data_IF_900593708647
#
_entry.id   IF_900593708647
#
_cell.length_a   1.000
_cell.length_b   1.000
_cell.length_c   1.000
_cell.angle_alpha   90.00
_cell.angle_beta   90.00
_cell.angle_gamma   90.00
#
_symmetry.space_group_name_H-M   'P 1'
#
loop_
_entity.id
_entity.type
_entity.pdbx_description
1 polymer ?
#
# COMPACT_ATOMS: atom_id res chain seq x y z
N UNK A 1 -10.99 16.95 12.86
CA UNK A 1 -10.79 16.03 11.96
C UNK A 1 -11.92 15.25 11.83
N UNK A 2 -11.85 14.65 10.71
CA UNK A 2 -12.45 13.51 10.12
C UNK A 2 -11.89 12.26 11.31
N UNK A 3 -12.94 11.35 11.50
CA UNK A 3 -12.55 10.00 12.34
C UNK A 3 -12.08 9.17 11.50
N UNK A 4 -11.24 8.11 11.71
CA UNK A 4 -10.66 6.86 10.69
C UNK A 4 -9.80 5.91 11.29
N UNK A 5 -9.85 4.55 11.42
CA UNK A 5 -9.55 3.86 12.16
C UNK A 5 -7.98 3.56 11.84
N UNK A 6 -7.59 4.44 10.82
CA UNK A 6 -6.71 4.38 10.20
C UNK A 6 -5.45 5.27 10.98
N UNK A 7 -5.98 6.27 11.64
CA UNK A 7 -5.32 7.56 11.63
C UNK A 7 -5.07 7.51 13.44
N UNK A 8 -4.02 8.31 13.66
CA UNK A 8 -3.78 8.41 15.36
C UNK A 8 -2.24 7.81 16.08
N UNK A 9 -2.29 7.93 17.10
CA UNK A 9 -1.27 7.10 17.74
C UNK A 9 -1.00 5.71 17.21
N UNK A 10 -0.28 5.42 17.42
CA UNK A 10 -0.28 3.09 17.62
C UNK A 10 -1.40 2.84 18.36
N UNK A 11 -2.62 2.09 18.15
CA UNK A 11 -3.11 1.31 19.24
C UNK A 11 -2.94 -0.11 18.76
N UNK A 12 -3.62 -1.13 19.35
CA UNK A 12 -3.70 -2.74 18.80
C UNK A 12 -4.78 -2.57 17.42
N UNK A 13 -5.69 -1.58 17.70
CA UNK A 13 -6.80 -1.40 17.16
C UNK A 13 -6.41 -0.63 15.71
N UNK A 14 -5.73 0.10 15.54
CA UNK A 14 -5.04 0.71 14.62
C UNK A 14 -4.44 0.06 14.01
N UNK A 15 -3.25 -1.42 14.23
CA UNK A 15 -2.75 -1.92 13.93
C UNK A 15 -2.85 -3.31 12.95
N UNK A 16 -4.33 -3.53 13.80
CA UNK A 16 -5.00 -4.72 13.37
C UNK A 16 -5.54 -3.87 11.79
N UNK A 17 -6.20 -3.18 11.67
CA UNK A 17 -6.85 -2.18 10.91
C UNK A 17 -5.68 -1.79 9.59
N UNK A 18 -4.51 -1.70 9.86
CA UNK A 18 -3.91 -1.63 8.70
C UNK A 18 -3.39 -2.72 8.79
N UNK A 19 -2.82 -3.74 9.34
CA UNK A 19 -2.67 -5.26 8.68
C UNK A 19 -3.79 -5.64 7.72
N UNK A 20 -5.08 -5.42 8.04
CA UNK A 20 -5.73 -5.93 6.98
C UNK A 20 -6.50 -5.58 6.09
N UNK A 21 -5.89 -3.73 5.67
CA UNK A 21 -6.03 -3.14 4.71
C UNK A 21 -4.51 -3.75 4.10
N UNK A 22 -3.53 -3.87 4.58
CA UNK A 22 -2.27 -4.26 2.81
C UNK A 22 -2.11 -5.22 3.39
N UNK A 23 -2.55 -6.59 4.33
CA UNK A 23 -2.00 -7.97 3.75
C UNK A 23 -3.35 -8.60 3.43
N UNK A 24 -2.30 -9.04 2.02
CA UNK A 24 -3.57 -9.95 0.85
C UNK A 24 -2.56 -10.99 0.40
N UNK A 25 -3.69 -12.26 0.38
CA UNK A 25 -2.68 -13.40 -0.47
C UNK A 25 -2.04 -13.17 -1.66
N UNK A 26 -0.72 -13.49 -1.70
CA UNK A 26 0.01 -13.67 -3.07
C UNK A 26 -1.18 -14.30 -4.36
N UNK A 27 -0.88 -13.97 -5.42
CA UNK A 27 -2.21 -14.29 -6.46
C UNK A 27 -0.97 -15.44 -7.15
N UNK A 28 -1.08 -15.71 -8.45
CA UNK A 28 -0.79 -15.93 -10.02
C UNK A 28 -1.03 -15.65 -10.98
N UNK A 29 0.01 -15.13 -12.32
CA UNK A 29 -0.57 -14.65 -13.42
C UNK A 29 -0.21 -15.39 -14.33
N UNK A 30 -0.59 -15.29 -15.24
CA UNK A 30 -0.75 -16.24 -16.57
C UNK A 30 0.95 -16.17 -17.13
N UNK A 31 1.38 -16.94 -17.10
CA UNK A 31 2.82 -16.24 -18.15
C UNK A 31 2.78 -16.06 -19.29
N UNK A 32 2.15 -16.57 -20.03
CA UNK A 32 1.79 -16.36 -21.33
C UNK A 32 1.52 -14.59 -21.75
N UNK A 33 1.07 -13.79 -20.49
CA UNK A 33 0.23 -12.46 -20.65
C UNK A 33 2.04 -12.04 -20.02
N UNK A 34 3.17 -12.13 -19.66
CA UNK A 34 4.47 -11.32 -19.37
C UNK A 34 4.65 -10.33 -20.29
N UNK A 35 4.69 -10.51 -21.65
CA UNK A 35 4.75 -9.16 -22.96
C UNK A 35 3.95 -8.03 -22.34
N UNK A 36 2.45 -8.32 -22.11
CA UNK A 36 1.62 -6.92 -21.90
C UNK A 36 2.52 -6.26 -20.86
N UNK A 37 3.26 -6.41 -19.64
CA UNK A 37 4.02 -5.94 -18.64
C UNK A 37 5.42 -5.27 -19.29
N UNK A 38 5.53 -5.65 -20.68
CA UNK A 38 7.07 -5.15 -20.82
C UNK A 38 8.41 -6.23 -20.12
N UNK A 39 7.86 -7.90 -19.87
CA UNK A 39 8.36 -8.53 -19.69
C UNK A 39 8.38 -9.87 -20.46
N UNK A 40 9.83 -10.51 -20.63
CA UNK A 40 10.21 -11.74 -21.05
C UNK A 40 10.01 -12.94 -20.31
N UNK A 41 9.56 -13.88 -21.60
CA UNK A 41 9.74 -15.31 -20.61
C UNK A 41 10.39 -15.91 -19.91
N UNK A 42 11.00 -16.25 -19.02
CA UNK A 42 11.95 -16.64 -18.66
C UNK A 42 12.37 -17.52 -16.99
N UNK A 43 12.80 -18.39 -16.65
CA UNK A 43 12.81 -19.34 -15.93
C UNK A 43 13.63 -18.38 -14.36
N UNK A 44 13.48 -17.04 -14.33
CA UNK A 44 13.52 -16.34 -13.46
C UNK A 44 12.76 -16.03 -12.47
N UNK A 45 11.32 -16.20 -12.55
CA UNK A 45 10.27 -16.10 -11.99
C UNK A 45 9.75 -17.52 -11.31
N UNK A 46 9.48 -16.83 -10.05
CA UNK A 46 8.53 -17.83 -8.94
C UNK A 46 7.62 -18.08 -9.74
N UNK A 47 7.05 -19.13 -9.83
CA UNK A 47 6.15 -19.98 -9.89
C UNK A 47 4.87 -20.66 -8.79
N UNK A 48 3.91 -20.05 -9.01
CA UNK A 48 2.31 -20.64 -7.88
C UNK A 48 2.89 -22.42 -8.19
N UNK A 49 2.49 -23.36 -6.89
CA UNK A 49 2.20 -24.20 -7.32
C UNK A 49 1.29 -24.84 -8.19
N UNK A 50 1.29 -26.35 -8.94
CA UNK A 50 0.56 -26.55 -10.00
C UNK A 50 -0.75 -26.67 -9.69
N UNK A 51 -1.45 -26.72 -8.18
CA UNK A 51 -2.71 -26.89 -7.35
C UNK A 51 -3.35 -25.46 -8.03
N UNK A 52 -2.54 -24.63 -7.83
CA UNK A 52 -2.74 -23.12 -8.03
C UNK A 52 -2.89 -22.42 -9.72
N UNK A 53 -2.41 -23.39 -10.19
CA UNK A 53 -2.23 -23.07 -11.77
C UNK A 53 -1.41 -22.48 -12.58
N UNK A 54 -0.11 -22.78 -11.92
CA UNK A 54 1.30 -22.95 -12.12
C UNK A 54 2.37 -21.47 -13.06
N UNK A 55 1.10 -20.75 -12.73
CA UNK A 55 1.87 -19.42 -13.11
C UNK A 55 3.10 -18.71 -12.43
N UNK A 56 3.13 -17.27 -12.76
CA UNK A 56 4.03 -16.21 -11.88
C UNK A 56 3.22 -16.14 -10.90
N UNK A 57 3.93 -16.36 -9.69
CA UNK A 57 3.90 -15.43 -8.37
C UNK A 57 4.01 -14.25 -8.16
N UNK A 58 2.76 -13.50 -7.95
CA UNK A 58 3.15 -12.02 -7.56
C UNK A 58 1.44 -11.47 -6.03
N UNK A 59 1.30 -10.54 -6.49
CA UNK A 59 0.30 -9.58 -5.96
C UNK A 59 0.12 -8.18 -6.99
N UNK A 60 -1.01 -7.53 -6.53
CA UNK A 60 -1.85 -6.38 -7.20
C UNK A 60 -0.95 -5.66 -6.09
N UNK A 61 -0.50 -4.29 -7.34
CA UNK A 61 0.66 -3.26 -6.74
C UNK A 61 0.21 -2.63 -5.81
N UNK A 62 -1.20 -2.54 -5.80
CA UNK A 62 -2.07 -1.57 -4.21
C UNK A 62 -1.53 -2.26 -3.35
N UNK A 63 -1.65 -3.35 -3.16
CA UNK A 63 -1.04 -4.15 -1.55
C UNK A 63 -0.02 -3.74 -1.31
N UNK A 64 0.74 -3.78 -2.02
CA UNK A 64 2.35 -3.11 -1.60
C UNK A 64 2.59 -1.67 -1.42
N UNK A 65 1.88 -0.93 -2.24
CA UNK A 65 1.40 0.89 -1.76
C UNK A 65 1.19 0.66 -0.38
N UNK A 66 0.01 -0.31 -0.13
CA UNK A 66 -0.73 0.21 0.95
C UNK A 66 0.90 -0.29 2.04
N UNK A 67 1.21 -1.63 1.87
CA UNK A 67 2.61 -2.07 2.62
C UNK A 67 2.93 -1.14 3.16
N UNK A 68 3.70 -0.20 1.87
CA UNK A 68 4.96 0.74 2.21
C UNK A 68 4.08 1.87 2.84
N UNK A 69 2.84 2.40 2.74
CA UNK A 69 2.40 3.33 3.53
C UNK A 69 2.41 2.97 4.77
N UNK A 70 2.04 1.94 5.51
CA UNK A 70 2.61 1.32 7.06
C UNK A 70 3.71 1.11 7.16
N UNK A 71 4.76 1.04 6.95
CA UNK A 71 6.07 0.75 6.88
C UNK A 71 6.35 2.32 7.27
N UNK A 72 6.31 2.95 6.20
CA UNK A 72 6.45 4.80 6.66
C UNK A 72 5.81 5.02 7.68
N UNK A 73 4.44 4.86 8.01
CA UNK A 73 3.73 5.05 9.42
C UNK A 73 4.32 4.91 10.72
N UNK A 74 4.47 3.14 10.73
CA UNK A 74 4.82 2.55 11.86
C UNK A 74 6.75 2.78 12.27
N UNK A 75 7.73 3.32 11.68
CA UNK A 75 8.52 3.84 11.33
C UNK A 75 8.98 5.15 11.86
N UNK A 76 7.97 6.02 11.48
CA UNK A 76 7.86 7.52 12.35
C UNK A 76 7.38 7.34 13.96
N UNK A 77 6.39 5.81 14.46
CA UNK A 77 6.70 6.19 15.59
C UNK A 77 7.59 5.10 16.54
N UNK A 78 8.68 4.22 15.95
CA UNK A 78 9.46 3.02 16.21
C UNK A 78 9.96 3.13 17.89
N UNK A 79 10.25 4.61 17.91
CA UNK A 79 10.81 4.86 19.52
C UNK A 79 9.69 4.84 20.74
N UNK A 80 8.25 5.40 20.06
CA UNK A 80 7.10 5.19 21.32
C UNK A 80 6.28 4.27 20.93
N UNK A 81 6.50 3.55 20.52
CA UNK A 81 5.30 1.57 20.36
C UNK A 81 6.22 0.65 19.76
N UNK A 82 5.43 -0.51 21.02
CA UNK A 82 6.32 -1.63 20.61
C UNK A 82 5.82 -2.17 19.13
N UNK A 83 7.10 -2.08 18.02
CA UNK A 83 6.98 -3.01 16.79
C UNK A 83 8.01 -4.48 16.99
N UNK A 84 8.28 -4.77 18.29
CA UNK A 84 9.15 -6.48 18.53
C UNK A 84 8.60 -7.18 17.31
N UNK A 85 6.88 -6.76 16.92
CA UNK A 85 6.82 -7.96 16.36
C UNK A 85 6.47 -8.20 15.34
N UNK A 86 7.04 -7.02 14.29
CA UNK A 86 7.51 -6.52 12.66
C UNK A 86 8.52 -6.81 12.52
N UNK A 87 8.84 -8.27 11.88
CA UNK A 87 9.91 -8.56 11.67
C UNK A 87 10.85 -7.50 10.37
N UNK A 88 10.19 -6.59 9.80
CA UNK A 88 10.96 -5.95 9.13
C UNK A 88 12.11 -4.98 9.62
N UNK A 89 11.90 -4.40 11.14
CA UNK A 89 12.48 -3.77 12.08
C UNK A 89 13.51 -4.80 12.85
N UNK A 90 13.39 -6.15 12.61
CA UNK A 90 14.57 -6.81 13.25
C UNK A 90 15.77 -7.02 12.36
N UNK A 91 15.62 -6.34 10.97
CA UNK A 91 17.22 -5.82 10.17
C UNK A 91 17.94 -5.00 10.79
N UNK A 92 19.22 -5.37 10.38
CA UNK A 92 19.93 -3.70 10.79
C UNK A 92 19.57 -2.77 9.72
N UNK A 93 19.73 -1.39 10.90
CA UNK A 93 18.83 -0.03 10.96
C UNK A 93 19.40 0.37 9.59
N UNK A 94 20.45 0.18 8.65
CA UNK A 94 20.91 0.64 7.30
C UNK A 94 19.72 -0.32 6.59
N UNK A 95 18.96 -1.24 6.73
CA UNK A 95 18.44 -2.33 5.97
C UNK A 95 16.84 -1.88 6.11
N UNK A 96 16.88 -1.62 7.77
CA UNK A 96 15.50 -0.99 7.89
C UNK A 96 15.36 0.47 6.96
N UNK A 97 16.17 1.33 7.36
CA UNK A 97 16.00 2.58 6.56
C UNK A 97 15.79 2.66 5.09
N UNK A 98 16.84 1.81 4.31
CA UNK A 98 16.77 1.26 2.92
C UNK A 98 15.30 1.08 2.57
N UNK A 99 14.90 -0.19 3.36
CA UNK A 99 13.08 -0.37 3.09
C UNK A 99 11.97 0.78 3.21
N UNK A 100 12.47 1.63 4.18
CA UNK A 100 11.51 2.85 4.04
C UNK A 100 12.18 4.14 3.75
N UNK A 101 12.96 3.66 2.84
CA UNK A 101 13.07 4.99 1.10
C UNK A 101 12.61 4.16 0.57
N UNK A 102 12.85 2.41 -0.25
CA UNK A 102 12.22 2.11 -1.20
C UNK A 102 10.22 2.46 -0.87
N UNK A 103 10.09 2.27 0.48
CA UNK A 103 8.58 2.75 0.46
C UNK A 103 8.23 4.02 0.22
N UNK A 104 9.11 5.24 0.27
CA UNK A 104 8.96 6.43 -0.19
C UNK A 104 8.80 6.76 -1.66
N UNK A 105 9.63 6.07 -1.96
CA UNK A 105 10.09 5.87 -3.61
C UNK A 105 8.84 5.14 -4.28
N UNK A 106 8.22 4.19 -3.68
CA UNK A 106 7.77 3.53 -4.39
C UNK A 106 5.99 4.58 -4.32
N UNK A 107 5.59 5.14 -3.64
CA UNK A 107 4.36 6.15 -3.39
C UNK A 107 4.73 7.08 -3.96
N UNK A 108 5.82 8.14 -3.62
CA UNK A 108 6.21 9.00 -4.90
C UNK A 108 5.71 8.49 -6.50
N UNK A 109 6.42 7.65 -6.45
CA UNK A 109 6.10 7.12 -8.61
C UNK A 109 5.11 6.41 -8.63
N UNK A 110 4.13 6.52 -7.33
CA UNK A 110 2.46 5.67 -7.77
C UNK A 110 1.57 7.33 -7.57
N UNK A 111 1.96 7.92 -7.02
CA UNK A 111 1.61 9.36 -7.20
C UNK A 111 1.52 9.98 -8.32
N UNK A 112 3.00 10.26 -8.74
CA UNK A 112 3.05 10.76 -10.34
C UNK A 112 2.54 9.89 -11.27
N UNK A 113 2.47 8.66 -10.87
CA UNK A 113 2.07 7.84 -11.88
C UNK A 113 0.55 8.21 -12.44
N UNK A 114 -0.23 8.30 -11.05
CA UNK A 114 -1.66 8.69 -11.03
C UNK A 114 -2.53 9.82 -11.35
N UNK A 115 -1.56 10.78 -11.10
CA UNK A 115 -1.24 12.37 -11.28
C UNK A 115 -2.90 12.74 -10.92
N UNK A 116 -3.75 12.61 -9.69
CA UNK A 116 -4.64 13.16 -9.52
C UNK A 116 -4.61 15.07 -9.93
N UNK A 117 -5.32 14.77 -10.96
CA UNK A 117 -5.36 16.46 -11.37
C UNK A 117 -7.04 17.20 -10.42
N UNK A 118 -7.58 16.51 -9.54
CA UNK A 118 -8.78 17.19 -9.20
C UNK A 118 -8.43 18.22 -8.51
N UNK A 119 -9.11 19.79 -8.58
CA UNK A 119 -8.47 20.83 -8.38
C UNK A 119 -8.95 21.31 -6.58
N UNK A 120 -7.56 21.59 -5.64
CA UNK A 120 -8.16 22.08 -4.08
C UNK A 120 -8.52 23.10 -4.63
N UNK A 121 -9.32 24.04 -3.91
CA UNK A 121 -10.19 25.35 -4.03
C UNK A 121 -9.61 25.55 -2.87
N UNK A 122 -9.64 26.69 -2.24
CA UNK A 122 -9.55 27.86 -1.10
C UNK A 122 -11.10 28.39 -0.92
N UNK A 123 -11.49 28.02 0.36
CA UNK A 123 -12.90 28.75 1.41
C UNK A 123 -12.24 30.11 1.93
N UNK A 124 -12.90 30.92 2.00
CA UNK A 124 -12.61 32.33 2.86
C UNK A 124 -12.54 31.51 4.34
N UNK A 125 -11.40 32.20 4.56
CA UNK A 125 -11.50 32.09 6.73
C UNK A 125 -10.80 32.91 7.19
N UNK A 126 -11.44 34.06 7.91
CA UNK A 126 -10.81 34.52 8.49
C UNK A 126 -9.76 34.52 9.57
N UNK A 127 -9.74 33.48 10.34
CA UNK A 127 -9.44 33.42 11.86
C UNK A 127 -7.70 32.72 10.84
N UNK A 128 -7.33 32.66 9.48
CA UNK A 128 -6.19 32.79 9.20
C UNK A 128 -5.60 34.00 8.64
N UNK A 129 -4.17 33.89 9.08
CA UNK A 129 -3.27 34.60 8.10
C UNK A 129 -3.51 35.22 6.90
N UNK A 130 -3.82 34.12 6.02
CA UNK A 130 -3.73 34.10 4.98
C UNK A 130 -5.20 34.77 4.29
N UNK A 131 -6.67 34.63 5.23
CA UNK A 131 -7.84 35.07 4.67
C UNK A 131 -8.18 33.30 4.37
N UNK A 132 -7.55 32.51 3.78
CA UNK A 132 -7.72 31.30 3.14
C UNK A 132 -7.63 30.14 3.60
N UNK A 133 -8.36 29.00 3.21
CA UNK A 133 -8.69 27.71 4.10
C UNK A 133 -8.65 26.76 2.58
N UNK A 134 -7.69 25.68 2.31
CA UNK A 134 -8.24 25.26 1.63
C UNK A 134 -9.18 23.89 1.92
N UNK A 135 -9.89 23.70 1.01
CA UNK A 135 -10.84 22.77 0.85
C UNK A 135 -10.64 21.37 -0.15
N UNK A 136 -10.18 20.50 1.30
CA UNK A 136 -10.06 18.99 1.00
C UNK A 136 -11.42 17.87 1.25
N UNK A 137 -12.41 18.62 0.89
CA UNK A 137 -13.53 17.92 0.45
C UNK A 137 -13.84 17.41 -0.83
N UNK A 138 -12.68 16.78 -1.81
CA UNK A 138 -12.65 16.38 -3.00
C UNK A 138 -13.45 15.47 -3.66
N UNK A 139 -13.83 15.58 -4.53
CA UNK A 139 -14.65 14.32 -5.34
C UNK A 139 -14.34 13.42 -6.07
N UNK A 140 -13.75 12.37 -5.99
CA UNK A 140 -13.03 11.70 -6.91
C UNK A 140 -13.84 10.40 -7.43
N UNK A 141 -13.49 10.20 -8.81
CA UNK A 141 -14.29 8.45 -9.18
C UNK A 141 -12.71 7.71 -8.98
N UNK A 142 -13.03 6.91 -7.48
CA UNK A 142 -12.52 5.46 -6.83
C UNK A 142 -12.73 4.52 -8.04
N UNK A 143 -11.63 3.39 -8.04
CA UNK A 143 -11.91 2.14 -7.76
C UNK A 143 -12.58 1.57 -6.84
N UNK A 144 -13.08 0.68 -6.83
CA UNK A 144 -14.17 -0.21 -5.82
C UNK A 144 -12.39 -1.24 -4.95
N UNK A 145 -11.96 -0.78 -3.93
CA UNK A 145 -11.05 -0.95 -2.70
C UNK A 145 -11.15 -2.70 -2.72
N UNK A 146 -12.46 -2.99 -2.02
CA UNK A 146 -13.10 -4.09 -1.25
C UNK A 146 -13.58 -5.00 -2.40
N UNK A 147 -13.60 -4.44 -3.56
CA UNK A 147 -13.75 -5.87 -4.80
C UNK A 147 -12.90 -6.21 -5.43
N UNK A 148 -11.81 -5.41 -4.96
CA UNK A 148 -10.67 -5.77 -5.61
C UNK A 148 -9.76 -6.44 -4.49
N UNK A 149 -10.06 -6.04 -3.40
CA UNK A 149 -9.46 -7.25 -2.30
C UNK A 149 -9.78 -8.86 -2.13
N UNK A 150 -10.77 -8.52 -2.49
CA UNK A 150 -11.70 -9.62 -2.12
C UNK A 150 -11.81 -10.38 -3.48
N UNK A 151 -11.48 -10.11 -4.84
CA UNK A 151 -11.37 -10.66 -5.90
C UNK A 151 -9.41 -11.10 -6.25
N UNK A 152 -8.56 -10.16 -5.14
CA UNK A 152 -7.29 -11.14 -5.23
C UNK A 152 -7.05 -12.71 -3.70
N UNK A 153 -8.05 -12.54 -3.03
CA UNK A 153 -8.29 -13.61 -1.92
C UNK A 153 -8.89 -14.75 -2.64
N UNK A 154 -10.04 -14.83 -3.91
CA UNK A 154 -10.54 -15.42 -4.75
C UNK A 154 -9.53 -16.28 -5.71
N UNK A 155 -8.48 -15.63 -6.04
CA UNK A 155 -6.90 -16.10 -6.68
C UNK A 155 -5.96 -16.06 -6.08
N UNK A 156 -5.96 -16.67 -4.71
CA UNK A 156 -5.00 -16.88 -4.31
C UNK A 156 -4.29 -18.29 -4.80
N UNK A 157 -2.67 -18.06 -4.65
CA UNK A 157 -2.22 -18.97 -4.75
C UNK A 157 -1.19 -19.74 -4.19
N UNK A 158 -2.07 -19.61 -2.70
CA UNK A 158 -1.41 -20.23 -1.56
C UNK A 158 -2.38 -20.43 -0.45
N UNK A 159 -1.93 -21.68 0.31
CA UNK A 159 -2.91 -21.60 1.30
C UNK A 159 -3.51 -20.76 2.44
N UNK A 160 -4.59 -20.44 3.19
CA UNK A 160 -5.17 -19.50 4.12
C UNK A 160 -3.96 -19.59 5.10
#
# INVERSE_FOLDING_TARGET
MQPSPYRGQPTPDVERAWRKLARVPRIQFPSSKLSALNKTDSDTYALAAAQYGGGVLGYLNVFHELHCLNMIRQYTYRDSYDYSDVTAFHAPEEIVRGHVDHCIETIRKQLMCTSDVTPVVFVKDASRATGLKPDFNLRRKCRDYEQIRQWAFQNRAEPE
#
